data_IF_188044133926
#
_entry.id   IF_188044133926
#
_cell.length_a   1.000
_cell.length_b   1.000
_cell.length_c   1.000
_cell.angle_alpha   90.00
_cell.angle_beta   90.00
_cell.angle_gamma   90.00
#
_symmetry.space_group_name_H-M   'P 1'
#
loop_
_entity.id
_entity.type
_entity.pdbx_description
1 polymer ?
#
# COMPACT_ATOMS: atom_id res chain seq x y z
N UNK A 1 -0.93 1.02 17.37
CA UNK A 1 -0.88 0.13 15.56
C UNK A 1 -1.25 2.06 15.20
N UNK A 2 -0.66 2.58 14.02
CA UNK A 2 -1.42 3.61 13.92
C UNK A 2 -2.41 3.19 12.56
N UNK A 3 -3.70 3.83 12.42
CA UNK A 3 -4.19 3.68 11.04
C UNK A 3 -3.73 3.17 9.35
N UNK A 4 -2.43 4.40 9.41
CA UNK A 4 -1.74 4.01 8.14
C UNK A 4 -0.57 2.65 8.18
N UNK A 5 -0.26 2.32 9.33
CA UNK A 5 0.33 1.04 9.07
C UNK A 5 -0.27 0.23 9.10
N UNK A 6 -1.88 -0.20 9.83
CA UNK A 6 -2.93 -1.02 9.50
C UNK A 6 -2.82 -1.54 8.00
N UNK A 7 -3.17 -0.38 7.30
CA UNK A 7 -3.21 -0.15 5.91
C UNK A 7 -1.95 -1.03 4.59
N UNK A 8 -0.75 -0.51 5.57
CA UNK A 8 0.51 -0.86 4.92
C UNK A 8 0.27 -2.49 5.11
N UNK A 9 -0.12 -2.76 6.27
CA UNK A 9 -0.19 -3.74 6.94
C UNK A 9 -1.01 -4.93 5.87
N UNK A 10 -2.06 -4.27 5.37
CA UNK A 10 -2.86 -5.18 4.78
C UNK A 10 -2.74 -5.35 3.23
N UNK A 11 -2.22 -3.65 3.08
CA UNK A 11 -1.62 -4.51 1.48
C UNK A 11 -0.49 -5.52 1.49
N UNK A 12 0.46 -5.12 2.27
CA UNK A 12 1.68 -6.51 2.25
C UNK A 12 1.05 -7.80 2.83
N UNK A 13 -0.03 -7.95 3.37
CA UNK A 13 -0.66 -9.40 3.56
C UNK A 13 -1.18 -9.43 2.20
N UNK A 14 -2.21 -8.71 1.86
CA UNK A 14 -2.29 -9.25 0.14
C UNK A 14 -1.49 -9.56 -0.97
N UNK A 15 -0.60 -8.70 -1.12
CA UNK A 15 0.62 -9.05 -1.89
C UNK A 15 1.67 -10.53 -1.81
N UNK A 16 1.25 -11.36 -0.83
CA UNK A 16 1.68 -12.04 -0.42
C UNK A 16 3.03 -11.71 0.46
N UNK A 17 3.37 -10.64 0.96
CA UNK A 17 4.92 -10.53 1.44
C UNK A 17 5.17 -11.23 2.52
N UNK A 18 4.06 -11.75 3.43
CA UNK A 18 5.26 -12.90 4.23
C UNK A 18 5.42 -14.34 3.65
N UNK A 19 5.00 -14.34 2.49
CA UNK A 19 5.25 -16.16 1.88
C UNK A 19 7.22 -15.78 0.83
N UNK A 20 7.83 -16.69 1.44
CA UNK A 20 8.93 -16.81 1.02
C UNK A 20 9.07 -16.49 -0.51
N UNK A 21 8.39 -17.34 -1.44
CA UNK A 21 8.26 -17.39 -2.83
C UNK A 21 7.30 -16.14 -3.35
N UNK A 22 6.60 -15.70 -3.11
CA UNK A 22 6.29 -14.40 -3.30
C UNK A 22 7.32 -13.12 -3.77
N UNK A 23 6.75 -12.54 -5.20
CA UNK A 23 7.73 -11.07 -5.47
C UNK A 23 7.62 -10.16 -4.33
N UNK A 24 6.79 -10.21 -3.77
CA UNK A 24 7.08 -8.54 -2.75
C UNK A 24 7.71 -9.37 -1.65
N UNK A 25 7.91 -10.19 -1.00
CA UNK A 25 9.21 -11.36 -0.43
C UNK A 25 10.28 -10.90 -0.59
N UNK A 26 10.72 -11.51 -1.94
CA UNK A 26 11.83 -11.60 -2.80
C UNK A 26 12.74 -10.00 -3.01
N UNK A 27 11.95 -9.23 -3.06
CA UNK A 27 11.71 -7.99 -3.34
C UNK A 27 12.09 -6.80 -2.06
N UNK A 28 11.90 -7.64 -1.29
CA UNK A 28 11.36 -7.11 -0.13
C UNK A 28 10.34 -5.24 -0.37
N UNK A 29 9.58 -5.49 -1.00
CA UNK A 29 8.98 -4.62 -1.67
C UNK A 29 7.21 -4.91 -1.00
N UNK A 30 7.08 -4.79 0.17
CA UNK A 30 5.24 -5.23 0.28
C UNK A 30 4.21 -4.68 -0.32
N UNK A 31 4.73 -3.47 -0.63
CA UNK A 31 3.51 -2.48 -1.85
C UNK A 31 4.26 -2.71 -3.34
N UNK A 32 4.61 -4.00 -3.52
CA UNK A 32 4.89 -4.07 -5.01
C UNK A 32 5.32 -2.41 -5.93
N UNK A 33 5.74 -1.79 -4.89
CA UNK A 33 6.35 0.12 -5.66
C UNK A 33 6.86 -0.66 -6.95
N UNK A 34 6.98 0.20 -7.80
CA UNK A 34 7.30 0.79 -8.73
C UNK A 34 8.43 1.41 -9.07
N UNK A 35 9.24 0.71 -9.69
CA UNK A 35 10.81 1.80 -9.79
C UNK A 35 10.84 3.12 -10.79
N UNK A 36 10.70 4.07 -10.63
CA UNK A 36 10.28 5.18 -11.41
C UNK A 36 12.10 5.64 -11.66
N UNK A 37 13.21 5.82 -10.81
CA UNK A 37 14.25 5.91 -11.55
C UNK A 37 15.00 4.90 -12.16
N UNK A 38 15.74 4.92 -12.56
CA UNK A 38 16.92 4.01 -13.44
C UNK A 38 18.05 3.67 -12.41
N UNK A 39 17.95 4.47 -11.18
CA UNK A 39 19.44 4.21 -10.44
C UNK A 39 18.66 3.19 -9.30
N UNK A 40 17.16 2.93 -9.49
CA UNK A 40 16.59 2.30 -8.33
C UNK A 40 16.62 0.59 -9.05
N UNK A 41 17.56 -0.47 -8.03
CA UNK A 41 17.15 -1.67 -8.90
C UNK A 41 15.43 -2.35 -8.68
N UNK A 42 15.38 -2.54 -9.64
CA UNK A 42 14.29 -3.18 -9.94
C UNK A 42 13.82 -4.63 -11.21
N UNK A 43 12.57 -5.64 -10.67
CA UNK A 43 12.30 -6.96 -11.20
C UNK A 43 12.17 -6.15 -12.73
N UNK A 44 12.24 -7.34 -13.90
CA UNK A 44 11.85 -7.42 -15.13
C UNK A 44 10.55 -6.60 -15.25
N UNK A 45 9.90 -6.88 -14.05
CA UNK A 45 8.09 -6.38 -14.16
C UNK A 45 8.17 -4.88 -13.73
N UNK A 46 9.52 -4.32 -13.57
CA UNK A 46 9.58 -2.82 -12.86
C UNK A 46 9.11 -2.81 -11.49
N UNK A 47 9.02 -3.93 -10.36
CA UNK A 47 8.80 -3.49 -9.33
C UNK A 47 10.45 -3.21 -8.80
N UNK A 48 10.20 -2.56 -7.45
CA UNK A 48 11.31 -1.93 -7.20
C UNK A 48 11.77 -2.90 -5.94
N UNK A 49 13.42 -3.29 -6.08
CA UNK A 49 13.93 -3.90 -5.24
C UNK A 49 14.36 -2.66 -3.94
N UNK A 50 14.46 -3.35 -2.44
CA UNK A 50 14.80 -2.91 -1.40
C UNK A 50 15.74 -4.15 -1.31
N UNK A 51 16.91 -3.34 -0.61
CA UNK A 51 17.92 -3.87 0.88
C UNK A 51 17.42 -4.75 2.07
N UNK A 52 16.39 -3.80 2.01
CA UNK A 52 15.86 -4.72 3.83
C UNK A 52 14.27 -4.65 3.97
N UNK A 53 13.75 -5.34 4.86
CA UNK A 53 12.32 -5.25 5.27
C UNK A 53 11.70 -3.92 5.76
N UNK A 54 13.06 -3.45 6.64
CA UNK A 54 12.28 -1.79 7.00
C UNK A 54 12.18 -0.71 5.70
N UNK A 55 13.51 -0.93 5.08
CA UNK A 55 13.04 0.06 3.95
C UNK A 55 11.98 0.32 2.63
N UNK A 56 11.75 -1.40 2.55
CA UNK A 56 10.54 -1.59 2.22
C UNK A 56 9.26 -0.84 2.73
N UNK A 57 8.94 -1.27 4.00
CA UNK A 57 7.81 -0.81 4.65
C UNK A 57 7.82 0.64 4.48
N UNK A 58 8.58 1.13 5.38
CA UNK A 58 9.11 2.87 5.30
C UNK A 58 8.80 3.39 3.50
N UNK A 59 8.97 2.76 2.80
CA UNK A 59 9.11 3.28 1.83
C UNK A 59 7.84 3.19 1.18
N UNK A 60 6.62 2.16 1.57
CA UNK A 60 5.21 2.14 1.43
C UNK A 60 4.46 3.24 2.41
N UNK A 61 4.72 3.47 3.53
CA UNK A 61 4.53 4.17 4.29
C UNK A 61 4.58 5.64 3.48
N UNK A 62 6.06 5.92 3.51
CA UNK A 62 5.93 6.98 2.30
C UNK A 62 5.11 7.06 1.54
N UNK A 63 4.93 6.54 0.44
CA UNK A 63 4.06 6.36 -1.16
C UNK A 63 3.09 6.93 -0.62
N UNK A 64 2.48 5.54 0.59
CA UNK A 64 0.43 5.75 0.57
C UNK A 64 0.33 7.50 2.05
N UNK A 65 1.44 8.44 2.26
CA UNK A 65 1.00 9.49 2.55
C UNK A 65 1.23 10.52 1.60
N UNK A 66 2.34 10.35 0.81
CA UNK A 66 2.29 10.99 -0.94
C UNK A 66 1.24 11.10 -1.45
N UNK A 67 0.63 9.89 -1.82
CA UNK A 67 -0.90 9.53 -2.25
C UNK A 67 -1.93 10.48 -2.04
N UNK A 68 -2.38 10.07 -0.41
CA UNK A 68 -2.80 10.42 0.58
C UNK A 68 -2.83 12.38 0.79
N UNK A 69 -1.93 12.88 0.65
CA UNK A 69 -1.42 14.47 0.40
C UNK A 69 -1.77 14.84 -0.75
N UNK A 70 -1.90 14.25 -2.29
CA UNK A 70 -2.38 14.70 -3.63
C UNK A 70 -0.62 15.07 -4.45
N UNK A 71 0.53 14.53 -3.56
CA UNK A 71 1.73 14.86 -4.07
C UNK A 71 2.06 13.79 -4.78
N UNK A 72 1.24 12.86 -5.42
CA UNK A 72 1.39 11.63 -6.20
C UNK A 72 1.25 12.16 -7.75
N UNK A 73 1.87 10.99 -8.42
CA UNK A 73 1.62 11.67 -10.13
C UNK A 73 0.21 11.05 -10.31
N UNK A 74 -0.73 10.52 -9.37
CA UNK A 74 -1.96 9.83 -9.79
C UNK A 74 -2.97 10.21 -9.01
N UNK A 75 -2.70 11.71 -9.28
CA UNK A 75 -3.88 12.91 -8.68
C UNK A 75 -4.96 12.11 -7.87
N UNK A 76 -4.60 11.14 -6.84
CA UNK A 76 -5.11 10.71 -5.61
C UNK A 76 -5.16 12.36 -4.46
N UNK A 77 -5.86 12.33 -3.36
CA UNK A 77 -5.88 13.28 -2.68
C UNK A 77 -6.56 12.65 -1.29
N UNK A 78 -6.70 13.28 -0.15
CA UNK A 78 -7.33 12.87 1.07
C UNK A 78 -8.92 12.48 1.07
N UNK A 79 -9.35 12.81 -0.45
CA UNK A 79 -10.75 12.27 -0.49
C UNK A 79 -11.07 11.51 -1.34
N UNK A 80 -9.56 11.15 -2.10
CA UNK A 80 -9.96 9.69 -2.79
C UNK A 80 -10.23 8.31 -1.84
N UNK A 81 -10.74 7.26 -2.47
CA UNK A 81 -11.11 6.03 -1.46
C UNK A 81 -10.12 4.80 -1.77
N UNK A 82 -9.86 3.92 -0.91
CA UNK A 82 -9.53 2.71 -1.16
C UNK A 82 -9.41 2.29 -1.98
N UNK A 83 -10.46 2.34 -3.01
CA UNK A 83 -10.80 1.78 -4.09
C UNK A 83 -9.61 2.50 -5.21
N UNK A 84 -9.82 3.92 -4.99
CA UNK A 84 -8.89 4.83 -6.06
C UNK A 84 -7.09 4.61 -5.82
N UNK A 85 -7.47 3.95 -4.45
CA UNK A 85 -5.56 3.69 -3.92
C UNK A 85 -5.31 2.64 -4.81
N UNK A 86 -5.99 1.03 -4.82
CA UNK A 86 -5.86 0.47 -5.43
C UNK A 86 -5.88 0.23 -7.09
N UNK A 87 -6.79 1.12 -7.36
CA UNK A 87 -6.67 1.86 -9.14
C UNK A 87 -5.27 2.25 -9.14
N UNK A 88 -4.57 3.36 -8.40
CA UNK A 88 -3.40 3.98 -8.63
C UNK A 88 -2.42 2.97 -8.69
N UNK A 89 -2.35 1.87 -8.03
CA UNK A 89 -1.43 0.44 -7.71
C UNK A 89 -1.51 -0.42 -8.64
N UNK A 90 -2.50 -0.08 -9.53
CA UNK A 90 -3.28 -1.37 -10.81
C UNK A 90 -3.20 -2.75 -9.98
N UNK A 91 -3.75 -2.56 -8.43
CA UNK A 91 -4.23 -3.94 -8.22
C UNK A 91 -5.56 -4.26 -8.47
N UNK A 92 -6.33 -5.19 -8.82
CA UNK A 92 -7.76 -5.74 -8.50
C UNK A 92 -8.58 -5.08 -8.09
N UNK A 93 -10.16 -3.97 -8.34
CA UNK A 93 -10.95 -3.83 -7.63
C UNK A 93 -11.70 -4.33 -5.95
N UNK A 94 -11.42 -5.64 -6.47
CA UNK A 94 -11.41 -6.57 -5.23
C UNK A 94 -10.75 -7.10 -4.25
N UNK A 95 -9.27 -6.13 -4.66
CA UNK A 95 -8.47 -5.87 -3.22
C UNK A 95 -9.04 -5.23 -2.62
N UNK A 96 -10.20 -3.95 -2.57
CA UNK A 96 -10.53 -3.14 -1.76
C UNK A 96 -11.51 -3.71 -1.04
N UNK A 97 -11.89 -4.68 -1.25
CA UNK A 97 -12.91 -5.82 0.13
C UNK A 97 -11.89 -6.38 1.13
N UNK A 98 -10.65 -6.89 0.32
CA UNK A 98 -10.05 -7.53 1.11
C UNK A 98 -9.37 -7.03 2.32
N UNK A 99 -8.69 -5.43 1.78
CA UNK A 99 -8.03 -4.72 2.61
C UNK A 99 -9.02 -4.02 3.93
N UNK A 100 -10.53 -3.90 3.57
CA UNK A 100 -11.75 -3.63 3.92
C UNK A 100 -11.58 -4.61 5.47
N UNK A 101 -11.96 -5.74 5.21
CA UNK A 101 -12.20 -6.98 5.44
C UNK A 101 -10.93 -7.38 6.94
N UNK A 102 -9.43 -6.81 6.39
CA UNK A 102 -8.26 -6.91 7.21
C UNK A 102 -8.25 -5.78 8.15
N UNK A 103 -8.68 -4.50 7.97
CA UNK A 103 -8.65 -3.10 8.55
C UNK A 103 -9.71 -3.25 9.53
N UNK A 104 -11.06 -4.00 9.45
CA UNK A 104 -11.80 -4.06 10.64
C UNK A 104 -11.56 -5.15 11.19
N UNK A 105 -10.93 -5.88 11.45
CA UNK A 105 -10.16 -6.55 12.42
C UNK A 105 -8.83 -5.88 13.19
N UNK A 106 -7.91 -5.28 12.20
CA UNK A 106 -6.72 -5.00 12.75
C UNK A 106 -7.08 -2.83 13.75
N UNK A 107 -8.10 -2.73 13.40
CA UNK A 107 -8.42 -1.17 14.28
C UNK A 107 -9.81 -1.52 14.44
N UNK A 108 -10.40 -2.60 15.15
CA UNK A 108 -11.74 -2.97 15.65
C UNK A 108 -12.86 -1.71 14.98
N UNK A 109 -12.67 -2.04 13.88
CA UNK A 109 -13.69 -0.77 13.44
C UNK A 109 -14.74 -1.17 12.35
N UNK A 110 -16.11 -1.24 12.38
CA UNK A 110 -16.99 -1.48 12.05
C UNK A 110 -17.38 -0.95 10.36
N UNK A 111 -16.98 0.48 10.62
CA UNK A 111 -17.30 1.72 9.54
C UNK A 111 -16.14 1.60 8.61
N UNK A 112 -14.96 1.53 8.48
CA UNK A 112 -14.27 0.97 7.18
C UNK A 112 -14.76 0.46 6.21
N UNK A 113 -14.99 0.89 5.19
CA UNK A 113 -15.33 0.70 3.84
C UNK A 113 -14.66 0.55 2.42
N UNK A 114 -15.24 0.10 1.12
CA UNK A 114 -14.20 0.19 -0.02
C UNK A 114 -14.22 1.96 -0.12
N UNK A 115 -15.03 2.56 0.15
CA UNK A 115 -15.66 4.26 -0.16
C UNK A 115 -14.74 5.09 0.83
N UNK A 116 -14.31 4.72 2.23
CA UNK A 116 -13.07 5.37 3.05
C UNK A 116 -12.31 5.55 2.53
N UNK A 117 -12.39 7.49 2.58
CA UNK A 117 -11.11 7.93 2.20
C UNK A 117 -9.74 8.42 2.67
N UNK A 118 -8.94 8.54 2.45
CA UNK A 118 -7.37 8.39 2.70
C UNK A 118 -7.01 9.20 3.69
N UNK A 119 -7.37 10.26 3.75
CA UNK A 119 -7.22 11.07 5.03
C UNK A 119 -7.85 10.14 6.40
N UNK A 120 -8.66 9.41 6.25
CA UNK A 120 -9.14 8.96 7.67
C UNK A 120 -7.50 7.93 8.26
N UNK A 121 -6.99 7.20 7.19
CA UNK A 121 -5.95 6.73 7.58
C UNK A 121 -4.37 7.27 7.67
N UNK A 122 -4.35 8.21 8.05
CA UNK A 122 -3.45 9.75 7.81
C UNK A 122 -3.36 10.30 9.42
N UNK A 123 -5.02 10.15 10.24
CA UNK A 123 -4.89 10.82 11.39
C UNK A 123 -4.15 9.61 12.08
N UNK A 124 -3.36 9.90 13.65
CA UNK A 124 -2.23 9.53 14.12
C UNK A 124 -3.45 9.00 15.31
#
# INVERSE_FOLDING_TARGET
MRRLEALADAIAKYTGYHSPDSEAYQTRNPGLLKAWSVRHPRTDSGVRVFDSHIDGYQALLFDLKIKALGKSRYHLSGDSTLLDLMLAYQFPPTMAGFLVKFLRQALPDDETTETSILSFFMES
#
